data_IF_272385430928
#
_entry.id   IF_272385430928
#
_cell.length_a   1.000
_cell.length_b   1.000
_cell.length_c   1.000
_cell.angle_alpha   90.00
_cell.angle_beta   90.00
_cell.angle_gamma   90.00
#
_symmetry.space_group_name_H-M   'P 1'
#
loop_
_entity.id
_entity.type
_entity.pdbx_description
1 polymer ?
#
# COMPACT_ATOMS: atom_id res chain seq x y z
N UNK A 1 8.54 26.87 -26.77
CA UNK A 1 7.92 25.79 -25.98
C UNK A 1 8.69 25.26 -24.85
N UNK A 2 7.64 25.57 -23.92
CA UNK A 2 7.68 24.87 -22.71
C UNK A 2 7.72 23.63 -22.36
N UNK A 3 8.61 22.56 -22.48
CA UNK A 3 8.48 21.22 -22.23
C UNK A 3 8.16 21.41 -20.66
N UNK A 4 7.22 21.06 -19.89
CA UNK A 4 7.21 20.79 -18.90
C UNK A 4 7.39 19.36 -18.29
N UNK A 5 8.80 19.37 -18.21
CA UNK A 5 9.45 18.28 -17.78
C UNK A 5 8.73 18.00 -16.52
N UNK A 6 7.87 17.10 -15.96
CA UNK A 6 7.58 16.82 -14.60
C UNK A 6 8.48 15.81 -14.65
N UNK A 7 9.07 16.68 -13.24
CA UNK A 7 10.39 15.83 -12.48
C UNK A 7 9.30 13.93 -12.06
N UNK A 8 10.31 12.94 -12.89
CA UNK A 8 10.17 11.71 -12.91
C UNK A 8 9.53 11.11 -11.38
N UNK A 9 9.58 12.17 -10.46
CA UNK A 9 9.23 11.53 -9.40
C UNK A 9 7.82 11.95 -8.87
N UNK A 10 6.93 12.50 -9.78
CA UNK A 10 5.91 13.25 -9.75
C UNK A 10 4.56 12.28 -9.22
N UNK A 11 4.09 12.32 -7.92
CA UNK A 11 3.04 11.86 -7.02
C UNK A 11 1.92 11.39 -7.78
N UNK A 12 1.99 11.66 -9.07
CA UNK A 12 0.56 11.38 -9.56
C UNK A 12 0.97 10.19 -10.55
N UNK A 13 2.19 9.92 -10.66
CA UNK A 13 2.58 8.49 -11.05
C UNK A 13 2.57 7.21 -10.21
N UNK A 14 2.19 7.57 -8.79
CA UNK A 14 2.20 6.97 -7.92
C UNK A 14 0.58 6.45 -7.72
N UNK A 15 0.00 7.68 -7.68
CA UNK A 15 -1.51 7.22 -8.10
C UNK A 15 -2.29 6.95 -9.42
N UNK A 16 -1.45 6.61 -10.66
CA UNK A 16 -1.66 5.79 -11.77
C UNK A 16 -1.10 4.43 -11.79
N UNK A 17 -0.52 4.05 -10.97
CA UNK A 17 0.35 2.84 -10.45
C UNK A 17 -0.82 2.10 -9.86
N UNK A 18 -1.43 2.90 -8.64
CA UNK A 18 -2.19 2.22 -7.78
C UNK A 18 -3.36 2.09 -8.62
N UNK A 19 -4.15 2.41 -9.52
CA UNK A 19 -5.04 2.44 -10.29
C UNK A 19 -5.15 0.96 -11.17
N UNK A 20 -3.75 0.89 -11.40
CA UNK A 20 -3.25 -0.09 -12.49
C UNK A 20 -3.56 -1.22 -11.82
N UNK A 21 -2.96 -1.16 -10.39
CA UNK A 21 -2.51 -2.31 -9.49
C UNK A 21 -3.88 -2.78 -9.08
N UNK A 22 -4.74 -1.86 -8.75
CA UNK A 22 -6.52 -2.17 -8.61
C UNK A 22 -7.33 -2.84 -9.69
N UNK A 23 -7.07 -2.22 -10.72
CA UNK A 23 -7.52 -2.45 -11.82
C UNK A 23 -7.13 -4.21 -12.12
N UNK A 24 -5.84 -4.31 -12.24
CA UNK A 24 -5.30 -6.24 -12.10
C UNK A 24 -5.98 -6.82 -11.16
N UNK A 25 -5.74 -6.47 -9.98
CA UNK A 25 -6.35 -6.83 -8.89
C UNK A 25 -8.06 -7.07 -9.09
N UNK A 26 -8.93 -6.67 -10.01
CA UNK A 26 -10.36 -7.33 -10.04
C UNK A 26 -10.04 -8.01 -11.39
N UNK A 27 -9.06 -8.32 -12.00
CA UNK A 27 -8.49 -9.00 -13.19
C UNK A 27 -8.18 -10.35 -12.47
N UNK A 28 -8.01 -10.61 -11.26
CA UNK A 28 -7.39 -11.68 -10.77
C UNK A 28 -5.59 -11.64 -11.09
N UNK A 29 -5.23 -10.71 -11.56
CA UNK A 29 -3.98 -10.76 -11.90
C UNK A 29 -2.90 -9.96 -10.66
N UNK A 30 -2.59 -10.62 -9.49
CA UNK A 30 -3.11 -10.37 -8.22
C UNK A 30 -1.11 -10.27 -7.68
N UNK A 31 -0.04 -11.07 -8.82
CA UNK A 31 1.65 -10.76 -8.67
C UNK A 31 1.47 -9.71 -9.84
N UNK A 32 1.01 -9.31 -11.20
CA UNK A 32 1.24 -7.96 -11.80
C UNK A 32 0.73 -6.74 -10.69
N UNK A 33 -0.55 -6.95 -10.34
CA UNK A 33 -0.95 -5.74 -9.03
C UNK A 33 -0.03 -5.52 -8.26
N UNK A 34 1.04 -6.89 -7.17
CA UNK A 34 1.76 -6.52 -6.63
C UNK A 34 3.22 -5.50 -7.19
N UNK A 35 3.30 -5.58 -8.64
CA UNK A 35 4.17 -4.94 -8.95
C UNK A 35 4.23 -3.43 -8.83
N UNK A 36 2.68 -3.19 -9.23
CA UNK A 36 2.40 -1.66 -9.84
C UNK A 36 2.37 -0.97 -7.91
N UNK A 37 1.86 -1.99 -7.07
CA UNK A 37 1.76 -1.05 -5.79
C UNK A 37 3.29 -1.23 -4.90
N UNK A 38 4.01 -1.78 -5.24
CA UNK A 38 5.59 -1.77 -4.67
C UNK A 38 6.43 -0.49 -5.38
N UNK A 39 5.88 -0.33 -6.48
CA UNK A 39 6.36 0.89 -7.54
C UNK A 39 5.78 2.14 -6.92
N UNK A 40 4.64 2.07 -6.59
CA UNK A 40 3.70 3.37 -5.77
C UNK A 40 4.02 3.61 -4.60
N UNK A 41 4.05 2.59 -3.90
CA UNK A 41 5.05 2.60 -2.14
C UNK A 41 6.49 3.36 -2.57
N UNK A 42 7.11 2.45 -3.51
CA UNK A 42 8.53 3.58 -3.51
C UNK A 42 8.32 4.68 -4.15
N UNK A 43 7.67 5.86 -4.78
CA UNK A 43 7.34 7.17 -5.17
C UNK A 43 6.38 7.78 -3.67
N UNK A 44 5.71 7.14 -2.96
CA UNK A 44 5.09 7.52 -1.91
C UNK A 44 6.29 7.88 -1.13
N UNK A 45 7.44 6.80 -1.02
CA UNK A 45 8.09 6.73 0.31
C UNK A 45 9.11 7.80 -0.10
N UNK A 46 9.73 8.33 -1.15
CA UNK A 46 10.39 9.35 -2.09
C UNK A 46 9.82 10.66 -1.31
N UNK A 47 8.68 11.08 -2.05
CA UNK A 47 7.78 12.11 -2.28
C UNK A 47 7.00 12.70 -0.96
N UNK A 48 6.76 11.89 0.33
CA UNK A 48 6.08 11.70 1.76
C UNK A 48 6.64 11.68 2.88
N UNK A 49 6.39 12.05 3.60
CA UNK A 49 6.89 11.93 5.17
C UNK A 49 7.15 10.20 5.55
N UNK A 50 7.61 9.99 6.01
CA UNK A 50 7.64 8.49 6.81
C UNK A 50 6.19 8.35 7.09
N UNK A 51 5.82 9.47 7.63
CA UNK A 51 4.49 9.30 8.65
C UNK A 51 3.00 9.31 7.60
N UNK A 52 2.92 10.03 6.73
CA UNK A 52 2.02 10.02 5.91
C UNK A 52 1.01 9.18 5.94
N UNK A 53 -0.03 9.28 6.56
CA UNK A 53 -1.05 8.48 6.23
C UNK A 53 -1.69 7.60 4.74
N UNK A 54 -1.35 8.28 3.57
CA UNK A 54 -1.29 7.66 2.49
C UNK A 54 -0.23 6.27 1.99
N UNK A 55 1.08 6.11 2.61
CA UNK A 55 1.72 4.97 3.14
C UNK A 55 1.10 4.06 3.92
N UNK A 56 0.78 4.41 4.88
CA UNK A 56 0.03 3.58 5.76
C UNK A 56 -1.50 2.74 4.94
N UNK A 57 -1.96 3.32 3.95
CA UNK A 57 -3.22 2.58 2.93
C UNK A 57 -2.06 1.94 2.19
N UNK A 58 -1.05 2.23 1.53
CA UNK A 58 -0.88 1.83 0.06
C UNK A 58 0.24 0.21 1.00
N UNK A 59 0.12 0.53 2.54
CA UNK A 59 1.33 -0.98 3.01
C UNK A 59 0.14 -1.82 3.58
N UNK A 60 -1.10 -1.66 3.61
CA UNK A 60 -2.26 -2.23 4.06
C UNK A 60 -2.91 -3.04 2.60
N UNK A 61 -2.61 -1.94 1.68
CA UNK A 61 -3.20 -2.59 0.12
C UNK A 61 -2.32 -4.15 -0.03
N UNK A 62 -1.24 -3.46 0.17
CA UNK A 62 -0.13 -4.88 -0.71
C UNK A 62 -0.20 -5.44 0.44
N UNK A 63 -0.19 -5.56 1.58
CA UNK A 63 -0.54 -6.57 2.57
C UNK A 63 -1.69 -7.84 1.92
N UNK A 64 -2.97 -7.01 1.73
CA UNK A 64 -4.17 -8.05 1.29
C UNK A 64 -3.52 -9.02 0.21
N UNK A 65 -3.01 -8.19 -0.91
CA UNK A 65 -2.66 -8.89 -2.39
C UNK A 65 -1.60 -9.83 -1.78
N UNK A 66 -0.49 -9.56 -0.91
CA UNK A 66 0.66 -10.75 -0.22
C UNK A 66 -0.23 -11.85 0.31
N UNK A 67 -1.54 -11.64 0.82
CA UNK A 67 -2.35 -13.18 1.39
C UNK A 67 -2.91 -13.60 0.69
N UNK A 68 -3.08 -12.56 -0.63
CA UNK A 68 -3.97 -13.83 -1.89
C UNK A 68 -3.19 -14.32 -2.87
N UNK A 69 -2.05 -13.80 -2.66
CA UNK A 69 -0.88 -14.83 -3.26
C UNK A 69 -0.49 -15.77 -2.43
N UNK A 70 -0.88 -15.59 -1.35
CA UNK A 70 -0.26 -17.25 -0.37
C UNK A 70 0.94 -16.93 0.59
N UNK A 71 1.40 -15.92 0.48
CA UNK A 71 2.72 -14.76 1.01
C UNK A 71 2.62 -14.39 2.43
N UNK A 72 2.09 -15.13 3.06
CA UNK A 72 1.75 -14.73 4.75
C UNK A 72 2.67 -13.93 5.62
N UNK A 73 3.97 -14.42 5.17
CA UNK A 73 4.83 -13.62 6.18
C UNK A 73 5.05 -12.24 5.76
N UNK A 74 5.16 -11.88 3.90
CA UNK A 74 5.28 -10.94 4.31
C UNK A 74 4.05 -9.72 3.84
N UNK A 75 2.65 -10.81 3.99
CA UNK A 75 1.45 -9.88 4.25
C UNK A 75 1.46 -9.56 5.78
N UNK A 76 1.77 -9.97 7.08
CA UNK A 76 1.87 -9.79 8.17
C UNK A 76 3.21 -8.32 8.01
N UNK A 77 4.16 -8.33 7.49
CA UNK A 77 5.37 -7.22 7.47
C UNK A 77 4.72 -6.11 6.94
N UNK A 78 4.13 -6.05 5.73
CA UNK A 78 3.31 -5.08 5.22
C UNK A 78 2.31 -4.69 6.34
N UNK A 79 1.27 -5.58 6.59
CA UNK A 79 0.08 -5.07 7.90
C UNK A 79 0.94 -4.16 9.33
N UNK A 80 2.02 -4.58 9.79
CA UNK A 80 2.26 -4.31 10.34
C UNK A 80 3.04 -2.78 10.46
N UNK A 81 3.61 -2.45 9.11
CA UNK A 81 4.28 -1.02 8.62
C UNK A 81 3.19 -0.50 8.38
N UNK A 82 2.14 -0.34 7.96
CA UNK A 82 0.59 0.02 7.59
C UNK A 82 0.42 0.27 9.22
N UNK A 83 0.12 -0.13 10.26
CA UNK A 83 -0.10 0.12 11.67
C UNK A 83 0.94 1.14 11.88
N UNK A 84 2.12 0.69 12.00
CA UNK A 84 3.32 1.88 12.36
C UNK A 84 2.85 3.08 12.20
N UNK A 85 2.98 3.24 10.76
CA UNK A 85 2.58 4.50 10.16
C UNK A 85 1.29 5.11 10.82
N UNK A 86 0.55 4.36 10.68
CA UNK A 86 -1.08 4.70 10.92
C UNK A 86 -1.08 4.98 12.26
N UNK A 87 -0.48 4.51 13.61
CA UNK A 87 -1.00 5.07 14.91
C UNK A 87 -0.21 5.97 15.22
N UNK A 88 1.47 6.56 14.36
CA UNK A 88 1.76 7.85 14.54
C UNK A 88 1.17 9.21 13.56
N UNK A 89 0.29 8.82 12.73
CA UNK A 89 -0.52 9.77 11.54
C UNK A 89 -2.03 10.26 11.97
N UNK A 90 -2.45 9.19 12.62
CA UNK A 90 -4.17 8.80 12.66
C UNK A 90 -5.20 8.39 14.12
N UNK A 91 -5.80 9.35 14.65
CA UNK A 91 -6.41 8.97 15.87
C UNK A 91 -6.55 7.24 16.62
N UNK A 92 -6.69 7.06 17.02
CA UNK A 92 -6.67 5.29 17.77
C UNK A 92 -7.86 4.58 17.03
N UNK A 93 -8.93 5.53 16.67
CA UNK A 93 -10.05 4.37 16.74
C UNK A 93 -10.46 5.12 14.96
N UNK A 94 -9.51 5.47 14.28
CA UNK A 94 -9.26 5.55 12.78
C UNK A 94 -9.99 4.48 12.03
N UNK A 95 -10.87 4.22 10.95
CA UNK A 95 -11.88 3.12 10.63
C UNK A 95 -10.38 2.34 9.49
N UNK A 96 -9.25 3.31 9.12
CA UNK A 96 -8.37 2.83 8.43
C UNK A 96 -7.39 1.95 9.03
N UNK A 97 -7.41 2.30 10.63
CA UNK A 97 -6.54 1.42 11.68
C UNK A 97 -7.06 0.09 11.94
N UNK A 98 -8.36 0.42 12.11
CA UNK A 98 -9.14 -0.51 12.45
C UNK A 98 -9.00 -1.64 11.45
N UNK A 99 -9.60 -1.38 10.00
CA UNK A 99 -9.00 -2.30 8.93
C UNK A 99 -7.58 -2.95 8.92
N UNK A 100 -6.50 -2.00 8.81
CA UNK A 100 -5.31 -2.61 9.08
C UNK A 100 -5.23 -3.97 10.34
N UNK A 101 -5.94 -3.78 11.64
CA UNK A 101 -6.00 -4.44 12.65
C UNK A 101 -6.55 -6.14 11.85
N UNK A 102 -7.74 -5.66 11.48
CA UNK A 102 -8.78 -6.85 10.61
C UNK A 102 -8.10 -7.67 9.89
N UNK A 103 -7.27 -7.12 8.82
CA UNK A 103 -6.93 -7.57 8.05
C UNK A 103 -5.12 -8.45 8.20
N UNK A 104 -4.70 -7.84 9.73
CA UNK A 104 -3.23 -9.00 10.17
C UNK A 104 -3.91 -10.16 11.07
N UNK A 105 -4.96 -9.01 12.05
CA UNK A 105 -5.35 -10.81 12.41
C UNK A 105 -6.00 -12.21 11.59
N UNK A 106 -6.81 -11.52 10.68
CA UNK A 106 -6.73 -12.28 9.81
C UNK A 106 -5.86 -13.02 8.70
N UNK A 107 -5.04 -12.68 8.49
CA UNK A 107 -3.97 -12.86 8.27
C UNK A 107 -3.24 -14.44 8.68
N UNK A 108 -3.29 -13.48 10.13
CA UNK A 108 -2.53 -14.69 11.91
C UNK A 108 -3.30 -15.64 11.94
N UNK A 109 -4.30 -15.82 11.28
CA UNK A 109 -5.56 -16.80 11.97
C UNK A 109 -5.15 -18.14 10.92
N UNK A 110 -4.56 -17.49 9.76
CA UNK A 110 -4.33 -18.36 8.54
C UNK A 110 -2.89 -19.12 8.30
N UNK A 111 -1.88 -18.87 9.39
CA UNK A 111 -0.89 -19.23 9.23
C UNK A 111 -1.21 -20.34 10.19
#
# INVERSE_FOLDING_TARGET
MYEVTLPPEHLRLAITWDNVGTSLENMGEHTKSLRFHENAINIRRKARSSDHPDLAVSYNNIGKLYDMVGEREKAMSALDHALAIGERSLPPNHPHLTACRENREYVRKKM
#
